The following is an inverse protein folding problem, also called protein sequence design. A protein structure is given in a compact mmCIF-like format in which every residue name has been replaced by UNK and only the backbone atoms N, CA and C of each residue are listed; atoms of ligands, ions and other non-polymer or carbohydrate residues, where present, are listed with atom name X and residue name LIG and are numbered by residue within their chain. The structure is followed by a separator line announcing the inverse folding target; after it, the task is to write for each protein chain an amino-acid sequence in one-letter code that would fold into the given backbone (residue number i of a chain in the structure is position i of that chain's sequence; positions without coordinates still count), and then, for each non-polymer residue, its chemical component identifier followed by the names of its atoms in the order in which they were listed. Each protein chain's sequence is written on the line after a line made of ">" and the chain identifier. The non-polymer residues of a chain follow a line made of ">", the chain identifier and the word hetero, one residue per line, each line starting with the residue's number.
data_IF_180783336593
#
_entry.id   IF_180783336593
#
_cell.length_a   1.000
_cell.length_b   1.000
_cell.length_c   1.000
_cell.angle_alpha   90.00
_cell.angle_beta   90.00
_cell.angle_gamma   90.00
#
_symmetry.space_group_name_H-M   'P 1'
#
loop_
_entity.id
_entity.type
_entity.pdbx_description
1 polymer ?
#
# COMPACT_ATOMS: atom_id res chain seq x y z
N UNK A 1 30.02 8.84 -9.89
CA UNK A 1 28.98 8.78 -9.39
C UNK A 1 28.21 7.82 -9.42
N UNK A 2 27.49 7.49 -8.33
CA UNK A 2 27.20 6.14 -8.72
C UNK A 2 25.68 5.95 -8.34
N UNK A 3 25.29 5.47 -9.57
CA UNK A 3 23.89 5.48 -9.86
C UNK A 3 23.18 4.51 -9.27
N UNK A 4 22.27 4.34 -8.26
CA UNK A 4 21.62 3.27 -7.33
C UNK A 4 20.65 2.68 -8.13
N UNK A 5 20.42 1.15 -8.17
CA UNK A 5 19.31 0.60 -9.29
C UNK A 5 18.15 0.64 -8.79
N UNK A 6 17.46 1.16 -7.47
CA UNK A 6 16.42 1.65 -7.14
C UNK A 6 16.53 2.71 -5.84
N UNK A 7 15.55 3.48 -6.00
CA UNK A 7 15.18 4.15 -4.83
C UNK A 7 13.42 4.40 -4.48
N UNK A 8 13.37 3.73 -3.06
CA UNK A 8 12.57 3.27 -2.71
C UNK A 8 11.91 4.82 -1.94
N UNK A 9 13.02 5.72 -1.47
CA UNK A 9 12.41 6.57 -0.90
C UNK A 9 11.91 7.60 -1.60
N UNK A 10 12.48 8.20 -3.28
CA UNK A 10 11.68 9.00 -4.06
C UNK A 10 10.19 7.73 -4.58
N UNK A 11 10.40 6.35 -4.65
CA UNK A 11 8.87 6.04 -4.98
C UNK A 11 8.08 6.31 -4.21
N UNK A 12 8.45 5.99 -2.59
CA UNK A 12 7.39 6.44 -1.82
C UNK A 12 7.00 7.71 -1.45
N UNK A 13 7.84 8.61 -1.79
CA UNK A 13 7.87 10.29 -1.63
C UNK A 13 6.22 10.45 -3.06
N UNK A 14 6.25 9.90 -3.92
CA UNK A 14 5.66 10.14 -5.27
C UNK A 14 4.18 9.67 -5.34
N UNK A 15 4.35 8.77 -3.94
CA UNK A 15 2.80 8.10 -3.86
C UNK A 15 2.29 8.38 -2.33
N UNK A 16 3.28 9.54 -1.65
CA UNK A 16 2.97 9.62 0.08
C UNK A 16 1.56 10.07 0.63
N UNK A 17 0.91 10.79 -0.77
CA UNK A 17 -0.63 11.65 -0.20
C UNK A 17 -1.52 9.67 -0.19
N UNK A 18 -1.59 9.04 -0.76
CA UNK A 18 -2.23 7.84 -0.93
C UNK A 18 -2.10 6.82 -0.18
N UNK A 19 -0.86 6.54 0.47
CA UNK A 19 -0.42 5.50 1.56
C UNK A 19 -0.17 6.18 2.36
N UNK A 20 -0.27 7.20 2.75
CA UNK A 20 -0.47 8.64 4.32
C UNK A 20 -1.88 7.95 4.40
N UNK A 21 -2.85 8.35 3.32
CA UNK A 21 -4.59 8.36 3.41
C UNK A 21 -4.39 6.18 3.95
N UNK A 22 -4.18 5.86 3.68
CA UNK A 22 -4.32 4.46 3.99
C UNK A 22 -3.86 4.15 4.99
N UNK A 23 -2.56 4.52 5.27
CA UNK A 23 -2.40 4.34 7.00
C UNK A 23 -3.11 5.00 8.45
N UNK A 24 -3.66 6.09 7.79
CA UNK A 24 -4.40 6.97 8.81
C UNK A 24 -5.96 6.32 8.81
N UNK A 25 -6.08 5.47 7.70
CA UNK A 25 -7.78 4.85 7.77
C UNK A 25 -7.85 3.74 8.50
N UNK A 26 -6.01 2.60 8.38
CA UNK A 26 -5.98 1.48 9.36
C UNK A 26 -5.87 1.98 10.78
N UNK A 27 -4.86 3.26 10.97
CA UNK A 27 -4.84 3.37 12.28
C UNK A 27 -6.27 3.96 12.74
N UNK A 28 -7.24 4.50 12.44
CA UNK A 28 -8.34 5.02 12.79
C UNK A 28 -9.00 4.04 13.30
N UNK A 29 -9.03 2.84 12.47
CA UNK A 29 -10.05 1.52 12.53
C UNK A 29 -10.00 1.15 13.80
N UNK A 30 -8.27 0.92 13.89
CA UNK A 30 -7.64 0.10 15.23
C UNK A 30 -7.90 -1.31 14.48
N UNK A 31 -8.36 -1.68 13.28
CA UNK A 31 -7.81 -3.17 12.96
C UNK A 31 -6.67 -3.45 12.19
N UNK A 32 -5.72 -3.87 12.84
CA UNK A 32 -4.70 -4.62 12.36
C UNK A 32 -4.62 -5.57 11.55
N UNK A 33 -5.03 -6.94 11.97
CA UNK A 33 -4.94 -8.10 11.83
C UNK A 33 -6.33 -8.30 11.04
N UNK A 34 -6.60 -9.13 9.79
CA UNK A 34 -7.43 -9.91 9.30
C UNK A 34 -9.20 -8.69 9.28
N UNK A 35 -8.48 -7.32 8.76
CA UNK A 35 -9.62 -6.12 8.46
C UNK A 35 -10.29 -5.96 7.10
N UNK A 36 -10.87 -5.08 6.91
CA UNK A 36 -11.51 -5.01 5.56
C UNK A 36 -10.24 -4.27 4.69
N UNK A 37 -9.33 -3.96 4.63
CA UNK A 37 -8.08 -3.63 3.67
C UNK A 37 -7.57 -4.73 3.04
N UNK A 38 -7.21 -5.72 3.99
CA UNK A 38 -6.83 -7.02 3.41
C UNK A 38 -7.94 -7.44 3.09
N UNK A 39 -8.94 -7.51 2.85
CA UNK A 39 -9.99 -8.38 2.25
C UNK A 39 -10.21 -7.09 1.12
N UNK A 40 -10.13 -6.19 0.44
CA UNK A 40 -10.10 -5.64 -0.83
C UNK A 40 -8.87 -5.47 -1.15
N UNK A 41 -7.79 -5.96 -0.40
CA UNK A 41 -6.60 -6.15 -1.26
C UNK A 41 -6.66 -7.38 -1.91
N UNK A 42 -7.20 -8.78 -1.34
CA UNK A 42 -6.91 -9.97 -1.83
C UNK A 42 -8.36 -9.94 -2.93
N UNK A 43 -9.29 -9.15 -3.14
CA UNK A 43 -10.06 -9.15 -4.09
C UNK A 43 -9.14 -8.34 -5.71
N UNK A 44 -8.80 -7.35 -4.84
CA UNK A 44 -8.80 -6.41 -6.06
C UNK A 44 -7.15 -7.41 -6.90
N UNK A 45 -6.26 -7.79 -5.75
CA UNK A 45 -5.28 -9.54 -6.24
C UNK A 45 -5.43 -10.03 -6.75
N UNK A 46 -6.64 -10.85 -7.05
CA UNK A 46 -7.35 -11.55 -7.29
C UNK A 46 -7.90 -11.21 -8.97
N UNK A 47 -8.31 -10.51 -8.92
CA UNK A 47 -9.01 -9.70 -10.21
C UNK A 47 -7.48 -9.48 -11.31
N UNK A 48 -6.58 -8.89 -10.42
CA UNK A 48 -5.39 -8.46 -11.00
C UNK A 48 -4.55 -9.49 -11.75
N UNK A 49 -5.10 -10.41 -10.86
CA UNK A 49 -4.07 -12.13 -11.25
C UNK A 49 -4.76 -12.74 -12.56
N UNK A 50 -6.17 -12.40 -12.90
CA UNK A 50 -6.84 -13.34 -13.76
C UNK A 50 -7.80 -14.21 -13.08
N UNK A 51 -7.67 -14.58 -11.73
CA UNK A 51 -8.09 -15.23 -11.37
C UNK A 51 -10.15 -15.26 -11.23
#
# INVERSE_FOLDING_TARGET
>A
MAVPSSNLAAEYQSLKPEIDAAIMRVLASGNYVLGEELEAFEEAFAEYQNA
#
